data_IF_157334647450
#
_entry.id   IF_157334647450
#
_cell.length_a   1.000
_cell.length_b   1.000
_cell.length_c   1.000
_cell.angle_alpha   90.00
_cell.angle_beta   90.00
_cell.angle_gamma   90.00
#
_symmetry.space_group_name_H-M   'P 1'
#
loop_
_entity.id
_entity.type
_entity.pdbx_description
1 polymer ?
#
# COMPACT_ATOMS: atom_id res chain seq x y z
N UNK A 1 -1.69 7.60 -16.64
CA UNK A 1 -1.94 7.16 -17.88
C UNK A 1 -1.13 6.44 -18.65
N UNK A 2 -0.59 5.84 -19.57
CA UNK A 2 0.37 4.62 -20.58
C UNK A 2 1.02 5.88 -21.09
N UNK A 3 2.34 6.02 -21.66
CA UNK A 3 2.95 7.18 -22.52
C UNK A 3 1.59 7.12 -24.04
N UNK A 4 1.37 5.96 -24.11
CA UNK A 4 0.83 5.90 -25.63
C UNK A 4 -0.14 6.17 -25.57
N UNK A 5 -1.16 6.50 -24.21
CA UNK A 5 -2.27 7.13 -24.33
C UNK A 5 -1.55 8.23 -24.60
N UNK A 6 -1.16 8.80 -23.31
CA UNK A 6 -0.92 10.48 -23.46
C UNK A 6 0.05 10.66 -24.76
N UNK A 7 1.04 10.06 -25.66
CA UNK A 7 0.79 9.86 -27.09
C UNK A 7 -0.48 10.68 -27.68
N UNK A 8 -1.22 9.87 -28.05
CA UNK A 8 -2.76 10.36 -28.82
C UNK A 8 -3.59 11.29 -27.99
N UNK A 9 -3.11 12.01 -26.97
CA UNK A 9 -3.96 12.85 -26.57
C UNK A 9 -4.65 13.89 -27.05
N UNK A 10 -5.85 14.41 -27.81
CA UNK A 10 -5.73 15.63 -28.76
C UNK A 10 -6.21 16.86 -27.79
N UNK A 11 -5.96 17.82 -28.15
CA UNK A 11 -6.29 19.70 -27.54
C UNK A 11 -7.60 19.25 -26.97
N UNK A 12 -8.84 18.74 -27.29
CA UNK A 12 -9.99 18.75 -26.79
C UNK A 12 -9.96 17.33 -25.77
N UNK A 13 -9.15 17.21 -25.23
CA UNK A 13 -8.75 15.66 -24.23
C UNK A 13 -9.46 16.56 -22.49
N UNK A 14 -9.30 17.64 -22.67
CA UNK A 14 -9.75 18.21 -21.32
C UNK A 14 -10.96 18.44 -21.55
N UNK A 15 -11.76 18.04 -20.54
CA UNK A 15 -13.22 18.34 -20.66
C UNK A 15 -13.29 18.65 -18.44
N UNK A 16 -14.10 20.02 -18.66
CA UNK A 16 -15.25 20.63 -17.44
C UNK A 16 -16.43 19.82 -17.51
N UNK A 17 -16.41 19.11 -15.92
CA UNK A 17 -17.65 18.52 -15.30
C UNK A 17 -18.29 19.18 -14.99
N UNK A 18 -18.06 20.30 -14.58
CA UNK A 18 -19.22 21.61 -13.67
C UNK A 18 -18.42 21.50 -12.31
N UNK A 19 -18.59 22.85 -11.88
CA UNK A 19 -18.01 23.36 -10.38
C UNK A 19 -16.75 23.48 -10.46
N UNK A 20 -16.05 23.19 -9.76
CA UNK A 20 -14.11 23.07 -10.19
C UNK A 20 -13.45 21.78 -10.54
N UNK A 21 -14.15 21.12 -10.87
CA UNK A 21 -14.12 19.72 -11.37
C UNK A 21 -13.46 19.26 -12.80
N UNK A 22 -12.23 19.19 -13.16
CA UNK A 22 -11.87 19.01 -14.20
C UNK A 22 -11.34 17.00 -14.75
N UNK A 23 -11.14 16.95 -15.70
CA UNK A 23 -11.13 15.53 -16.02
C UNK A 23 -10.72 15.19 -17.46
N UNK A 24 -9.88 14.73 -17.74
CA UNK A 24 -9.07 14.02 -18.99
C UNK A 24 -9.84 12.93 -19.57
N UNK A 25 -10.13 12.66 -20.66
CA UNK A 25 -11.08 11.49 -21.43
C UNK A 25 -9.37 11.65 -22.23
N UNK A 26 -9.68 9.90 -21.71
CA UNK A 26 -8.32 9.10 -22.57
C UNK A 26 -8.84 8.07 -23.60
N UNK A 27 -8.21 9.18 -24.82
CA UNK A 27 -9.43 7.85 -25.81
C UNK A 27 -9.04 6.51 -25.85
N UNK A 28 -9.52 5.68 -26.73
CA UNK A 28 -9.56 4.38 -26.41
C UNK A 28 -8.38 3.90 -26.93
N UNK A 29 -7.23 3.25 -25.68
CA UNK A 29 -6.40 2.27 -25.95
C UNK A 29 -6.12 1.06 -26.53
N UNK A 30 -5.45 0.34 -25.97
CA UNK A 30 -5.21 -1.16 -26.45
C UNK A 30 -6.15 -2.18 -26.04
N UNK A 31 -6.55 -1.56 -25.03
CA UNK A 31 -7.75 -2.59 -24.17
C UNK A 31 -8.96 -1.73 -24.35
N UNK A 32 -9.50 -0.93 -25.42
CA UNK A 32 -10.65 -0.60 -25.67
C UNK A 32 -11.75 -0.04 -24.39
N UNK A 33 -11.04 0.44 -23.71
CA UNK A 33 -11.81 1.32 -22.68
C UNK A 33 -11.45 2.45 -22.47
N UNK A 34 -12.83 3.54 -22.95
CA UNK A 34 -12.43 5.26 -22.23
C UNK A 34 -12.36 5.31 -21.23
N UNK A 35 -12.24 6.17 -21.03
CA UNK A 35 -12.14 6.71 -19.34
C UNK A 35 -11.61 8.11 -19.09
N UNK A 36 -12.61 8.46 -17.96
CA UNK A 36 -12.20 9.82 -17.35
C UNK A 36 -11.20 9.69 -16.27
N UNK A 37 -10.19 10.74 -16.21
CA UNK A 37 -8.83 10.42 -15.52
C UNK A 37 -9.18 11.62 -14.57
N UNK A 38 -9.83 12.51 -12.93
CA UNK A 38 -10.06 13.21 -12.88
C UNK A 38 -8.48 14.57 -12.71
N UNK A 39 -8.54 15.43 -12.83
CA UNK A 39 -7.39 16.59 -12.80
C UNK A 39 -7.87 17.57 -11.59
N UNK A 40 -6.12 17.36 -11.25
CA UNK A 40 -6.18 19.05 -10.17
C UNK A 40 -5.87 20.27 -10.99
N UNK A 41 -5.80 21.28 -10.25
CA UNK A 41 -5.70 22.45 -10.98
C UNK A 41 -4.32 23.14 -11.22
N UNK A 42 -3.18 21.92 -10.74
CA UNK A 42 -1.68 21.94 -11.38
C UNK A 42 -1.87 21.45 -12.50
N UNK A 43 -2.05 20.00 -12.32
CA UNK A 43 -1.93 19.10 -13.80
C UNK A 43 -3.02 19.95 -15.06
N UNK A 44 -4.16 20.63 -15.01
CA UNK A 44 -4.60 21.49 -15.36
C UNK A 44 -4.16 22.72 -16.33
N UNK A 45 -3.40 23.78 -15.52
CA UNK A 45 -2.48 24.69 -15.83
C UNK A 45 -1.78 24.05 -16.47
N UNK A 46 -1.20 23.16 -16.23
CA UNK A 46 0.04 22.25 -17.24
C UNK A 46 -0.65 21.86 -18.59
N UNK A 47 -1.56 21.50 -18.67
CA UNK A 47 -2.56 21.18 -20.16
C UNK A 47 -2.71 22.56 -20.81
N UNK A 48 -2.82 23.48 -20.12
CA UNK A 48 -2.96 24.85 -21.00
C UNK A 48 -2.01 25.52 -21.32
N UNK A 49 -0.72 25.08 -20.26
CA UNK A 49 0.54 25.46 -20.73
C UNK A 49 1.07 24.25 -22.03
N UNK A 50 0.72 23.39 -21.71
CA UNK A 50 1.00 22.51 -23.46
C UNK A 50 0.52 23.52 -24.31
N UNK A 51 -1.24 23.61 -24.26
CA UNK A 51 -1.65 23.99 -25.76
C UNK A 51 -1.10 25.25 -25.70
N UNK A 52 -0.92 26.45 -25.10
CA UNK A 52 -0.33 27.49 -25.83
C UNK A 52 0.93 27.60 -26.08
N UNK A 53 1.75 26.47 -26.15
CA UNK A 53 3.01 26.72 -27.31
C UNK A 53 2.89 25.99 -28.13
N UNK A 54 1.47 25.17 -28.34
CA UNK A 54 0.88 24.67 -29.66
C UNK A 54 -0.11 25.47 -30.46
N UNK A 55 -0.42 26.62 -30.20
CA UNK A 55 -1.33 27.61 -30.88
C UNK A 55 -0.45 28.24 -31.79
N UNK A 56 -0.40 28.02 -32.61
CA UNK A 56 0.18 28.29 -34.49
C UNK A 56 -0.80 29.39 -34.66
N UNK A 57 -0.28 30.78 -34.67
CA UNK A 57 -0.92 31.54 -35.38
C UNK A 57 -2.04 31.46 -36.52
N UNK A 58 -2.85 30.36 -36.87
CA UNK A 58 -3.66 29.84 -38.01
C UNK A 58 -4.83 30.62 -37.60
N UNK A 59 -5.48 31.57 -38.23
CA UNK A 59 -6.56 31.93 -37.89
C UNK A 59 -7.61 31.14 -38.57
N UNK A 60 -7.73 29.83 -38.26
CA UNK A 60 -9.21 28.40 -38.50
C UNK A 60 -8.96 27.89 -36.73
N UNK A 61 -9.96 27.72 -36.44
CA UNK A 61 -10.26 27.66 -35.50
C UNK A 61 -9.49 25.54 -35.13
N UNK A 62 -8.40 25.46 -34.73
CA UNK A 62 -8.07 24.43 -34.51
C UNK A 62 -8.74 22.94 -34.70
N UNK A 63 -8.40 22.32 -35.56
CA UNK A 63 -9.09 21.36 -35.06
C UNK A 63 -9.05 20.51 -33.67
N UNK A 64 -10.60 20.28 -33.24
CA UNK A 64 -10.90 19.24 -31.93
C UNK A 64 -9.58 18.12 -32.21
N UNK A 65 -9.47 17.24 -33.02
CA UNK A 65 -8.93 15.97 -32.92
C UNK A 65 -7.47 16.28 -33.56
N UNK A 66 -6.70 17.34 -33.23
CA UNK A 66 -5.55 17.48 -33.54
C UNK A 66 -4.81 17.05 -32.25
N UNK A 67 -3.43 16.66 -32.21
CA UNK A 67 -2.80 15.94 -31.18
C UNK A 67 -2.21 16.94 -30.06
N UNK A 68 -2.58 16.79 -29.04
CA UNK A 68 -1.87 17.60 -27.87
C UNK A 68 0.01 17.54 -27.93
N UNK A 69 0.70 17.15 -27.95
CA UNK A 69 1.87 16.76 -28.20
C UNK A 69 2.61 16.71 -29.63
N UNK A 70 2.61 17.83 -30.05
CA UNK A 70 3.57 18.03 -31.35
C UNK A 70 4.82 19.40 -31.69
N UNK A 71 5.25 18.88 -32.10
CA UNK A 71 6.82 19.52 -32.56
C UNK A 71 6.24 20.39 -33.22
N UNK A 72 7.22 21.63 -33.40
CA UNK A 72 7.38 23.10 -34.33
C UNK A 72 6.81 22.46 -35.81
N UNK A 73 7.18 21.59 -36.14
CA UNK A 73 7.41 21.30 -37.48
C UNK A 73 5.59 20.15 -37.91
N UNK A 74 5.13 20.29 -36.82
CA UNK A 74 3.20 19.68 -37.25
C UNK A 74 3.29 18.29 -36.56
N UNK A 75 4.41 17.57 -36.52
CA UNK A 75 4.32 16.09 -36.53
C UNK A 75 4.28 15.68 -34.78
N UNK A 76 3.82 14.50 -34.61
CA UNK A 76 3.28 14.32 -33.44
C UNK A 76 4.69 13.88 -32.60
N UNK A 77 5.04 14.23 -31.40
CA UNK A 77 5.94 13.62 -30.89
C UNK A 77 6.38 12.10 -30.61
N UNK A 78 7.40 11.56 -30.69
CA UNK A 78 7.60 10.03 -30.92
C UNK A 78 7.84 9.73 -29.31
N UNK A 79 7.65 8.34 -28.64
CA UNK A 79 8.12 7.76 -27.45
C UNK A 79 9.12 8.14 -27.34
N UNK A 80 10.21 8.13 -27.78
CA UNK A 80 11.66 7.82 -27.80
C UNK A 80 11.87 9.62 -27.61
N UNK A 81 11.39 10.73 -27.99
CA UNK A 81 11.65 12.15 -27.49
C UNK A 81 10.97 12.22 -26.54
N UNK A 82 10.18 11.85 -25.71
CA UNK A 82 9.41 12.07 -24.28
C UNK A 82 10.34 11.20 -23.47
N UNK A 83 10.85 10.29 -23.69
CA UNK A 83 11.77 9.40 -23.09
C UNK A 83 13.32 9.95 -22.99
N UNK A 84 13.83 10.93 -24.28
CA UNK A 84 14.90 11.73 -24.08
C UNK A 84 14.83 12.80 -23.28
N UNK A 85 13.30 13.80 -23.29
CA UNK A 85 13.15 14.82 -22.75
C UNK A 85 13.18 14.31 -20.89
N UNK A 86 12.38 13.49 -20.72
CA UNK A 86 12.49 12.95 -19.33
C UNK A 86 13.77 12.52 -18.38
N UNK A 87 15.29 12.14 -19.46
CA UNK A 87 16.53 11.45 -19.37
C UNK A 87 17.10 13.18 -18.74
N UNK A 88 17.19 13.94 -20.06
CA UNK A 88 17.71 15.36 -19.61
C UNK A 88 17.02 15.82 -18.60
N UNK A 89 15.96 15.58 -18.19
CA UNK A 89 15.21 16.36 -17.07
C UNK A 89 15.48 15.83 -15.68
N UNK A 90 15.80 14.46 -15.98
CA UNK A 90 16.33 13.74 -14.48
C UNK A 90 17.92 14.15 -14.12
N UNK A 91 18.62 14.23 -15.15
CA UNK A 91 19.87 15.27 -15.14
C UNK A 91 20.08 16.30 -14.81
N UNK A 92 19.33 17.14 -15.46
CA UNK A 92 19.52 18.23 -14.76
C UNK A 92 18.59 18.83 -13.19
N UNK A 93 17.99 17.96 -12.65
CA UNK A 93 17.36 18.53 -11.48
C UNK A 93 18.20 17.42 -10.42
N UNK A 94 19.60 16.83 -11.21
CA UNK A 94 19.85 15.73 -10.13
C UNK A 94 19.15 14.51 -9.54
N UNK A 95 18.14 13.84 -10.13
CA UNK A 95 17.43 13.16 -9.81
C UNK A 95 18.13 11.79 -10.84
N UNK A 96 17.22 10.46 -9.61
CA UNK A 96 17.86 9.25 -10.47
C UNK A 96 17.15 9.18 -11.73
N UNK A 97 17.99 8.59 -12.71
CA UNK A 97 17.21 8.27 -13.80
C UNK A 97 16.22 7.55 -13.88
N UNK A 98 14.57 8.24 -14.33
CA UNK A 98 13.79 7.62 -14.37
C UNK A 98 13.30 6.77 -15.54
N UNK A 99 12.56 5.82 -15.77
CA UNK A 99 11.78 5.49 -17.12
C UNK A 99 10.10 5.52 -17.21
N UNK A 100 9.60 5.90 -18.38
CA UNK A 100 8.32 6.47 -18.08
C UNK A 100 7.09 6.00 -17.65
N UNK A 101 7.04 4.50 -17.34
CA UNK A 101 6.25 3.32 -16.90
C UNK A 101 6.53 3.92 -15.22
N UNK A 102 7.88 3.87 -14.71
CA UNK A 102 8.05 4.57 -13.56
C UNK A 102 7.34 5.40 -12.63
N UNK A 103 6.83 6.28 -13.70
CA UNK A 103 6.44 7.92 -13.50
C UNK A 103 4.62 7.28 -13.18
N UNK A 104 4.10 6.27 -13.63
CA UNK A 104 3.09 5.86 -13.58
C UNK A 104 2.66 4.72 -12.32
N UNK A 105 4.18 4.17 -12.01
CA UNK A 105 4.08 3.24 -10.97
C UNK A 105 3.95 4.08 -9.69
N UNK A 106 4.76 5.84 -9.47
CA UNK A 106 4.89 6.22 -8.42
C UNK A 106 3.67 6.56 -8.22
N UNK A 107 2.88 7.43 -9.31
CA UNK A 107 1.61 8.37 -9.31
C UNK A 107 0.43 7.08 -8.31
N UNK A 108 0.89 5.86 -8.90
CA UNK A 108 -0.54 4.60 -8.29
C UNK A 108 0.26 4.16 -6.90
N UNK A 109 1.39 4.20 -6.51
CA UNK A 109 1.90 4.22 -5.02
C UNK A 109 1.24 5.21 -3.89
N UNK A 110 1.69 6.55 -4.74
CA UNK A 110 1.42 8.07 -3.82
C UNK A 110 0.17 7.76 -3.87
N UNK A 111 -0.75 7.20 -4.41
CA UNK A 111 -2.37 7.49 -4.66
C UNK A 111 -2.96 6.69 -3.56
N UNK A 112 -2.57 5.32 -3.91
CA UNK A 112 -3.07 4.45 -3.13
C UNK A 112 -2.60 4.69 -1.49
N UNK A 113 -1.11 5.01 -1.47
CA UNK A 113 -0.95 5.71 0.15
C UNK A 113 -1.72 7.11 0.55
N UNK A 114 -2.50 7.90 -0.23
CA UNK A 114 -3.01 9.13 0.00
C UNK A 114 -4.45 8.03 0.53
N UNK A 115 -4.35 7.01 0.26
CA UNK A 115 -6.39 6.53 0.44
C UNK A 115 -7.43 6.61 -0.23
N UNK A 116 -6.38 6.29 -1.90
CA UNK A 116 -7.84 6.03 -2.55
C UNK A 116 -8.14 4.56 -2.84
N UNK A 117 -9.25 4.22 -3.26
CA UNK A 117 -9.81 2.74 -3.32
C UNK A 117 -9.18 2.41 -4.43
N UNK A 118 -8.52 0.63 -4.26
CA UNK A 118 -8.10 0.20 -5.63
C UNK A 118 -9.16 0.21 -6.35
N UNK A 119 -10.37 0.27 -6.55
CA UNK A 119 -11.46 -0.22 -7.39
C UNK A 119 -11.02 1.63 -8.35
N UNK A 120 -11.43 2.66 -7.62
CA UNK A 120 -11.05 4.00 -7.84
C UNK A 120 -9.73 4.02 -9.13
N UNK A 121 -8.80 3.14 -8.37
CA UNK A 121 -7.33 3.32 -9.00
C UNK A 121 -7.13 2.45 -10.38
N UNK A 122 -7.93 1.24 -9.90
CA UNK A 122 -8.15 0.65 -10.78
C UNK A 122 -8.52 1.29 -12.62
N UNK A 123 -9.62 1.95 -12.34
CA UNK A 123 -10.30 2.56 -13.14
C UNK A 123 -9.77 3.88 -13.75
N UNK A 124 -9.18 4.92 -12.90
CA UNK A 124 -7.73 5.68 -13.43
C UNK A 124 -6.93 5.48 -14.26
N UNK A 125 -6.22 4.18 -13.81
CA UNK A 125 -5.59 3.51 -14.39
C UNK A 125 -5.59 3.05 -15.52
N UNK A 126 -6.89 2.72 -15.68
CA UNK A 126 -7.43 1.52 -17.25
C UNK A 126 -7.13 0.35 -16.82
N UNK A 127 -6.76 -0.08 -15.95
CA UNK A 127 -7.13 -2.00 -15.44
C UNK A 127 -7.62 -2.84 -16.05
N UNK A 128 -7.75 -3.29 -16.89
CA UNK A 128 -8.92 -4.82 -17.10
C UNK A 128 -9.35 -5.26 -15.55
N UNK A 129 -7.99 -5.75 -14.80
CA UNK A 129 -8.13 -6.58 -14.39
C UNK A 129 -7.92 -5.86 -13.09
N UNK A 130 -7.99 -6.13 -11.47
CA UNK A 130 -8.48 -5.76 -10.49
C UNK A 130 -6.77 -6.25 -9.95
N UNK A 131 -5.71 -7.44 -10.76
CA UNK A 131 -5.04 -8.03 -10.04
C UNK A 131 -3.58 -7.40 -10.51
N UNK A 132 -4.39 -6.71 -11.51
CA UNK A 132 -2.65 -5.60 -12.37
C UNK A 132 -2.86 -4.33 -11.29
N UNK A 133 -3.67 -3.87 -10.52
CA UNK A 133 -4.09 -2.69 -9.48
C UNK A 133 -3.13 -3.39 -8.20
N UNK A 134 -3.70 -4.74 -7.80
CA UNK A 134 -3.09 -5.31 -6.63
C UNK A 134 -1.41 -5.35 -6.23
N UNK A 135 -0.85 -5.32 -7.74
CA UNK A 135 0.66 -5.22 -7.46
C UNK A 135 1.40 -3.95 -6.64
N UNK A 136 0.73 -2.95 -6.62
CA UNK A 136 0.91 -1.54 -5.95
C UNK A 136 0.42 -1.84 -4.25
N UNK A 137 -0.50 -2.24 -3.84
CA UNK A 137 -0.79 -3.03 -2.63
C UNK A 137 0.29 -3.22 -2.22
N UNK A 138 1.09 -4.73 -2.75
CA UNK A 138 2.45 -5.27 -1.82
C UNK A 138 3.70 -4.53 -1.63
N UNK A 139 3.63 -3.62 -2.13
CA UNK A 139 4.47 -2.18 -2.24
C UNK A 139 3.97 -1.48 -1.10
N UNK A 140 3.22 -1.01 -1.09
CA UNK A 140 2.58 0.15 0.36
C UNK A 140 2.97 -1.25 2.13
N UNK A 141 2.57 -2.33 1.60
CA UNK A 141 2.62 -3.18 2.84
C UNK A 141 3.31 -2.97 3.42
N UNK A 142 4.97 -3.11 2.81
CA UNK A 142 5.78 -2.74 3.58
C UNK A 142 6.28 -1.13 4.08
N UNK A 143 5.76 -0.78 3.35
CA UNK A 143 5.44 1.02 4.13
C UNK A 143 4.60 0.91 5.80
N UNK A 144 3.61 -0.01 5.28
CA UNK A 144 2.56 -0.13 6.31
C UNK A 144 3.40 -0.88 7.24
N UNK A 145 3.96 -2.02 7.42
CA UNK A 145 5.02 -2.23 8.70
C UNK A 145 6.26 -1.42 9.48
N UNK A 146 6.69 -0.62 8.07
CA UNK A 146 7.25 0.10 8.49
C UNK A 146 6.81 1.67 9.35
N UNK A 147 5.90 1.96 9.06
CA UNK A 147 4.83 2.95 9.72
C UNK A 147 4.68 2.33 11.07
N UNK A 148 3.96 1.58 11.47
CA UNK A 148 3.42 0.51 12.11
C UNK A 148 4.78 0.32 13.57
N UNK A 149 5.56 0.12 12.75
CA UNK A 149 6.99 -0.21 13.71
C UNK A 149 7.33 1.13 14.26
N UNK A 150 7.52 2.39 13.46
CA UNK A 150 8.22 3.61 13.79
C UNK A 150 6.91 4.29 14.85
N UNK A 151 5.83 4.03 14.38
CA UNK A 151 4.93 4.50 15.40
C UNK A 151 4.64 3.73 16.72
N UNK A 152 4.86 2.47 16.35
CA UNK A 152 5.06 1.38 17.84
C UNK A 152 6.37 2.06 18.70
N UNK A 153 7.26 2.31 18.29
CA UNK A 153 8.52 2.92 18.76
C UNK A 153 8.39 4.31 19.58
N UNK A 154 7.74 5.09 18.93
CA UNK A 154 7.29 6.25 19.50
C UNK A 154 6.49 6.02 20.80
N UNK A 155 5.54 5.47 20.34
CA UNK A 155 4.34 5.27 21.50
C UNK A 155 4.83 4.55 22.87
N UNK A 156 5.92 3.86 22.24
CA UNK A 156 6.72 3.07 23.35
C UNK A 156 7.67 4.27 24.32
N UNK A 157 7.89 5.96 23.78
CA UNK A 157 8.64 6.50 24.32
C UNK A 157 7.42 7.30 25.61
N UNK A 158 6.24 7.58 24.32
CA UNK A 158 4.63 8.37 25.13
C UNK A 158 4.20 7.86 26.39
N UNK A 159 4.12 6.71 26.48
CA UNK A 159 3.02 5.89 27.17
C UNK A 159 4.62 4.86 28.10
N UNK A 160 4.84 5.27 29.02
CA UNK A 160 5.34 4.15 30.31
C UNK A 160 4.10 3.21 30.16
N UNK A 161 4.43 2.09 29.49
CA UNK A 161 3.77 1.30 29.24
C UNK A 161 3.75 0.40 31.01
N UNK A 162 2.84 0.28 31.71
CA UNK A 162 2.51 -0.02 33.04
C UNK A 162 3.70 -1.47 32.83
N UNK A 163 4.50 -1.63 33.64
CA UNK A 163 5.63 -3.05 33.77
C UNK A 163 4.04 -3.60 34.48
N UNK A 164 3.66 -4.42 33.66
CA UNK A 164 3.93 -5.70 34.08
C UNK A 164 4.47 -5.94 35.29
N UNK A 165 4.15 -5.87 36.68
CA UNK A 165 5.06 -6.63 37.51
C UNK A 165 5.05 -7.83 37.32
N UNK A 166 5.70 -7.99 36.55
CA UNK A 166 6.38 -9.80 36.59
C UNK A 166 7.75 -9.31 36.44
N UNK A 167 8.47 -9.13 37.52
CA UNK A 167 9.01 -9.60 38.37
C UNK A 167 9.08 -10.61 39.12
N UNK A 168 9.16 -11.81 38.50
CA UNK A 168 9.45 -13.11 39.04
C UNK A 168 10.75 -13.38 37.47
N UNK A 169 11.35 -12.60 37.50
CA UNK A 169 12.78 -12.71 37.79
C UNK A 169 12.65 -13.40 38.91
N UNK A 170 13.32 -14.94 39.26
CA UNK A 170 13.39 -15.51 40.71
C UNK A 170 14.66 -14.62 41.05
N UNK A 171 13.95 -13.85 42.40
CA UNK A 171 14.72 -13.29 43.21
C UNK A 171 15.41 -14.58 44.08
N UNK A 172 16.94 -14.42 43.43
CA UNK A 172 17.78 -15.59 44.36
C UNK A 172 17.79 -15.63 45.69
N UNK A 173 16.79 -16.64 46.05
CA UNK A 173 16.17 -17.11 46.90
C UNK A 173 15.24 -18.28 46.50
N UNK A 174 15.63 -19.19 46.90
CA UNK A 174 14.77 -20.99 47.12
C UNK A 174 13.88 -21.14 45.92
N UNK A 175 14.40 -21.55 44.93
CA UNK A 175 13.96 -22.49 43.79
C UNK A 175 13.18 -23.87 44.55
N UNK A 176 11.43 -23.05 44.71
CA UNK A 176 11.11 -24.52 45.43
C UNK A 176 10.01 -25.33 45.06
N UNK A 177 9.64 -26.30 45.39
CA UNK A 177 8.31 -27.61 44.66
C UNK A 177 7.69 -26.09 44.38
N UNK A 178 6.97 -25.18 45.38
CA UNK A 178 6.51 -23.74 45.13
C UNK A 178 6.13 -23.34 44.02
N UNK A 179 7.16 -23.05 43.17
CA UNK A 179 7.27 -22.42 42.07
C UNK A 179 7.21 -23.90 40.79
N UNK A 180 7.79 -24.60 41.12
CA UNK A 180 7.41 -25.73 40.01
C UNK A 180 5.74 -25.45 39.89
N UNK A 181 4.89 -26.03 40.99
CA UNK A 181 3.59 -25.84 41.29
C UNK A 181 2.97 -24.98 40.81
N UNK A 182 3.69 -23.37 40.91
CA UNK A 182 2.62 -22.41 40.05
C UNK A 182 3.02 -22.58 38.52
N UNK A 183 4.89 -22.50 37.97
CA UNK A 183 4.70 -22.82 36.55
C UNK A 183 3.69 -24.23 36.06
N UNK A 184 3.50 -25.39 36.33
CA UNK A 184 2.78 -25.97 36.17
C UNK A 184 0.70 -25.93 36.15
N UNK A 185 0.88 -25.16 36.79
CA UNK A 185 -0.54 -24.31 36.98
C UNK A 185 -0.61 -23.35 35.16
N UNK A 186 0.11 -22.72 34.96
CA UNK A 186 0.41 -21.76 34.29
C UNK A 186 0.19 -22.18 32.61
N UNK A 187 1.35 -23.39 32.66
CA UNK A 187 1.15 -24.30 31.70
C UNK A 187 -0.08 -25.03 31.77
N UNK A 188 -0.85 -25.53 32.25
CA UNK A 188 -2.15 -26.30 32.17
C UNK A 188 -3.25 -24.87 31.97
N UNK A 189 -3.06 -24.23 32.65
CA UNK A 189 -4.34 -22.92 31.79
C UNK A 189 -3.69 -22.51 30.60
N UNK A 190 -2.87 -22.48 30.13
CA UNK A 190 -2.42 -22.17 28.35
C UNK A 190 -2.85 -23.17 27.65
N UNK A 191 -2.54 -24.51 28.07
CA UNK A 191 -3.22 -25.72 27.07
C UNK A 191 -4.59 -25.92 27.34
N UNK A 192 -5.62 -25.36 28.35
CA UNK A 192 -6.84 -25.63 28.15
C UNK A 192 -7.49 -23.73 27.68
N UNK A 193 -6.57 -22.96 27.26
CA UNK A 193 -7.20 -21.93 26.13
C UNK A 193 -6.75 -22.52 24.57
N UNK A 194 -5.79 -22.86 24.35
CA UNK A 194 -5.58 -23.50 23.29
C UNK A 194 -6.54 -24.68 22.92
N UNK A 195 -6.73 -25.69 23.40
CA UNK A 195 -7.64 -26.94 23.59
C UNK A 195 -9.05 -26.15 22.79
N UNK A 196 -9.77 -24.98 23.56
CA UNK A 196 -10.87 -23.90 22.80
C UNK A 196 -10.54 -23.70 21.51
N UNK A 197 -9.75 -23.24 21.16
CA UNK A 197 -9.14 -22.65 19.22
C UNK A 197 -9.14 -24.19 18.60
N UNK A 198 -8.93 -25.12 18.84
CA UNK A 198 -8.97 -26.19 17.76
C UNK A 198 -10.09 -26.80 17.70
N UNK A 199 -9.93 -27.07 16.08
CA UNK A 199 -11.81 -27.81 15.93
C UNK A 199 -11.64 -29.60 16.14
N UNK A 200 -10.30 -29.77 15.80
CA UNK A 200 -10.57 -31.53 15.76
C UNK A 200 -10.46 -31.93 17.41
N UNK A 201 -11.77 -32.68 17.48
CA UNK A 201 -12.07 -33.73 18.47
C UNK A 201 -11.03 -34.44 19.23
N UNK A 202 -10.46 -35.05 18.35
CA UNK A 202 -9.26 -35.99 18.63
C UNK A 202 -8.32 -35.30 19.47
N UNK A 203 -7.74 -33.88 19.02
CA UNK A 203 -6.79 -33.36 19.48
C UNK A 203 -7.05 -32.71 21.05
N UNK A 204 -8.34 -31.95 20.57
CA UNK A 204 -9.30 -31.93 22.05
C UNK A 204 -9.20 -32.74 23.63
N UNK A 205 -9.28 -33.86 23.43
CA UNK A 205 -8.95 -34.95 24.01
C UNK A 205 -7.14 -35.15 24.32
N UNK A 206 -6.46 -35.15 23.72
CA UNK A 206 -4.71 -35.21 23.68
C UNK A 206 -4.78 -34.29 24.43
N UNK A 207 -5.05 -33.19 24.26
CA UNK A 207 -4.82 -31.78 25.68
C UNK A 207 -5.22 -31.66 26.69
N UNK A 208 -6.46 -32.51 26.57
CA UNK A 208 -7.26 -33.03 27.90
C UNK A 208 -6.27 -33.55 28.62
N UNK A 209 -5.82 -35.04 28.16
CA UNK A 209 -5.21 -35.85 28.72
C UNK A 209 -4.34 -35.30 29.32
N UNK A 210 -3.52 -34.43 28.81
CA UNK A 210 -1.85 -34.38 29.01
C UNK A 210 -2.25 -33.13 30.66
N UNK A 211 -3.45 -31.81 30.06
CA UNK A 211 -3.79 -30.88 31.25
C UNK A 211 -3.92 -31.53 32.25
N UNK A 212 -4.38 -33.08 32.12
CA UNK A 212 -4.93 -33.71 33.73
C UNK A 212 -3.66 -34.60 34.31
N UNK A 213 -3.03 -34.64 33.50
CA UNK A 213 -1.67 -35.49 33.81
C UNK A 213 -0.71 -34.83 34.69
N UNK A 214 -0.72 -33.13 33.80
CA UNK A 214 0.01 -32.06 34.62
C UNK A 214 -0.66 -31.39 36.09
N UNK A 215 -1.64 -31.80 36.57
CA UNK A 215 -2.78 -31.77 37.10
C UNK A 215 -2.73 -32.94 37.96
N UNK A 216 -2.10 -33.89 38.08
CA UNK A 216 -1.81 -35.29 38.39
C UNK A 216 0.05 -35.01 39.36
N UNK A 217 0.19 -34.40 38.58
CA UNK A 217 1.55 -34.38 39.06
C UNK A 217 2.62 -33.25 39.95
N UNK A 218 1.46 -31.72 39.49
CA UNK A 218 1.21 -31.02 40.63
C UNK A 218 0.92 -31.33 42.11
N UNK A 219 -0.53 -32.31 41.87
CA UNK A 219 -0.92 -33.02 43.49
C UNK A 219 -0.03 -33.82 44.17
N UNK A 220 0.73 -34.50 43.10
CA UNK A 220 2.11 -35.49 43.62
C UNK A 220 3.37 -34.13 44.49
N UNK A 221 3.63 -32.89 43.77
CA UNK A 221 4.50 -32.50 44.40
C UNK A 221 4.27 -31.66 45.40
N UNK A 222 3.12 -31.15 45.43
CA UNK A 222 2.03 -30.69 46.57
C UNK A 222 1.71 -31.80 47.98
N UNK A 223 1.51 -32.49 47.56
CA UNK A 223 1.78 -33.74 48.61
C UNK A 223 3.22 -34.13 49.29
N UNK A 224 4.12 -34.33 48.87
CA UNK A 224 5.46 -34.36 48.78
C UNK A 224 5.99 -32.97 49.96
N UNK A 225 5.22 -32.11 50.17
CA UNK A 225 5.83 -31.40 51.39
C UNK A 225 4.85 -31.89 52.41
N UNK A 226 4.12 -32.44 53.01
CA UNK A 226 3.17 -32.80 54.31
C UNK A 226 4.09 -33.97 55.06
N UNK A 227 4.86 -34.45 54.67
CA UNK A 227 6.08 -35.73 54.77
C UNK A 227 7.12 -35.09 55.61
#
# INVERSE_FOLDING_TARGET
>A
MRVGECLRLNRNSLRHLGGNQWALHVPLGKLHNERWVPLDDEARKIFERILSFTSTDSSDLPDPSTPLLLLPNGKTVSYCRISAALRKTAKRTGSPPARLHQLRHTYATVMLRAGISLTALKEILGHHDIRMTMGYVQVTQNDLQREYHLARKKMASVHNLPHLSGDHHPASGSSGIHDICRALDAVRHQLEMYRRQVPSQQEKNKIQSLARRLAKFRAALAASKTA
#
